data_IF_932287805731
#
_entry.id   IF_932287805731
#
_cell.length_a   1.000
_cell.length_b   1.000
_cell.length_c   1.000
_cell.angle_alpha   90.00
_cell.angle_beta   90.00
_cell.angle_gamma   90.00
#
_symmetry.space_group_name_H-M   'P 1'
#
loop_
_entity.id
_entity.type
_entity.pdbx_description
1 polymer ?
#
# COMPACT_ATOMS: atom_id res chain seq x y z
N UNK A 1 4.36 -8.59 26.33
CA UNK A 1 3.71 -8.32 25.94
C UNK A 1 1.86 -8.25 26.03
N UNK A 2 1.38 -6.50 25.56
CA UNK A 2 -0.01 -6.76 25.47
C UNK A 2 -0.76 -7.76 24.65
N UNK A 3 -1.54 -8.61 25.46
CA UNK A 3 -2.59 -9.32 23.97
C UNK A 3 -2.90 -8.32 23.50
N UNK A 4 -2.91 -8.22 22.25
CA UNK A 4 -4.18 -8.30 20.75
C UNK A 4 -5.75 -8.38 21.65
N UNK A 5 -6.39 -7.48 21.77
CA UNK A 5 -7.74 -7.98 21.77
C UNK A 5 -8.55 -9.01 20.69
N UNK A 6 -9.20 -9.87 21.15
CA UNK A 6 -9.88 -10.73 20.08
C UNK A 6 -10.59 -9.72 18.91
N UNK A 7 -11.71 -8.59 19.38
CA UNK A 7 -12.12 -7.45 18.25
C UNK A 7 -11.11 -6.72 17.26
N UNK A 8 -10.23 -6.50 18.03
CA UNK A 8 -8.97 -5.54 17.39
C UNK A 8 -7.82 -6.33 16.46
N UNK A 9 -8.04 -7.75 16.62
CA UNK A 9 -7.76 -9.05 15.42
C UNK A 9 -8.75 -9.65 14.42
N UNK A 10 -9.61 -9.07 14.45
CA UNK A 10 -10.94 -9.49 13.98
C UNK A 10 -10.49 -8.35 12.84
N UNK A 11 -10.61 -7.09 13.48
CA UNK A 11 -10.39 -5.85 12.47
C UNK A 11 -9.13 -5.63 11.56
N UNK A 12 -8.17 -6.26 12.12
CA UNK A 12 -6.96 -6.51 11.45
C UNK A 12 -7.22 -7.54 10.15
N UNK A 13 -7.72 -8.51 10.46
CA UNK A 13 -7.87 -9.84 9.49
C UNK A 13 -8.61 -9.24 8.24
N UNK A 14 -9.87 -8.19 9.25
CA UNK A 14 -11.02 -8.42 7.57
C UNK A 14 -10.69 -6.92 6.77
N UNK A 15 -9.70 -6.29 7.55
CA UNK A 15 -9.14 -5.06 6.85
C UNK A 15 -8.31 -5.44 5.47
N UNK A 16 -7.15 -6.62 6.46
CA UNK A 16 -6.37 -7.41 5.13
C UNK A 16 -7.30 -7.86 4.18
N UNK A 17 -8.01 -8.52 4.42
CA UNK A 17 -8.47 -9.29 3.54
C UNK A 17 -9.19 -8.37 2.52
N UNK A 18 -10.28 -7.17 3.07
CA UNK A 18 -10.82 -6.37 2.34
C UNK A 18 -10.09 -5.42 1.31
N UNK A 19 -8.49 -5.33 1.65
CA UNK A 19 -7.67 -4.48 0.56
C UNK A 19 -7.08 -5.47 -0.37
N UNK A 20 -6.55 -7.19 0.33
CA UNK A 20 -6.24 -7.99 -0.86
C UNK A 20 -7.51 -7.82 -1.96
N UNK A 21 -9.07 -8.01 -1.51
CA UNK A 21 -10.33 -8.31 -2.30
C UNK A 21 -9.86 -6.78 -3.42
N UNK A 22 -9.07 -5.72 -3.34
CA UNK A 22 -9.14 -4.36 -3.85
C UNK A 22 -8.08 -4.69 -4.48
N UNK A 23 -7.25 -5.51 -4.08
CA UNK A 23 -6.20 -5.49 -5.38
C UNK A 23 -6.61 -6.82 -6.57
N UNK A 24 -7.17 -7.78 -6.07
CA UNK A 24 -7.64 -8.83 -6.95
C UNK A 24 -8.92 -8.10 -8.12
N UNK A 25 -9.24 -7.09 -7.60
CA UNK A 25 -10.24 -5.87 -8.53
C UNK A 25 -9.45 -5.14 -9.15
N UNK A 26 -8.07 -4.29 -8.97
CA UNK A 26 -7.14 -3.96 -9.89
C UNK A 26 -6.66 -4.89 -10.75
N UNK A 27 -6.19 -5.92 -10.34
CA UNK A 27 -5.34 -6.93 -10.96
C UNK A 27 -6.72 -7.66 -12.41
N UNK A 28 -8.08 -7.71 -11.90
CA UNK A 28 -8.67 -7.75 -12.90
C UNK A 28 -8.93 -6.61 -13.93
N UNK A 29 -9.23 -5.33 -13.63
CA UNK A 29 -9.03 -4.22 -14.06
C UNK A 29 -7.92 -4.38 -14.86
N UNK A 30 -6.46 -4.28 -14.35
CA UNK A 30 -5.81 -4.40 -15.02
C UNK A 30 -5.19 -5.22 -16.77
N UNK A 31 -5.97 -6.22 -16.51
CA UNK A 31 -6.30 -7.66 -17.63
C UNK A 31 -6.98 -7.14 -18.59
N UNK A 32 -7.85 -5.80 -18.26
CA UNK A 32 -8.51 -4.76 -19.39
C UNK A 32 -7.37 -3.80 -20.03
N UNK A 33 -6.22 -3.84 -19.36
CA UNK A 33 -5.26 -2.71 -20.46
C UNK A 33 -5.25 -1.84 -19.62
N UNK A 34 -5.64 -1.55 -18.31
CA UNK A 34 -4.97 0.02 -16.92
C UNK A 34 -4.29 -0.71 -16.37
N UNK A 35 -3.16 0.13 -16.47
CA UNK A 35 -1.82 -0.59 -15.58
C UNK A 35 -2.23 -0.86 -13.85
N UNK A 36 -1.62 -2.07 -13.54
CA UNK A 36 -1.85 -2.53 -12.51
C UNK A 36 -1.19 -1.35 -11.20
N UNK A 37 -2.23 -0.98 -10.55
CA UNK A 37 -1.63 -0.04 -9.54
C UNK A 37 0.11 -0.17 -8.62
N UNK A 38 0.18 -1.76 -8.37
CA UNK A 38 1.81 -1.98 -7.74
C UNK A 38 2.43 -1.80 -8.68
N UNK A 39 2.16 -1.94 -9.78
CA UNK A 39 3.38 -2.16 -10.92
C UNK A 39 3.56 -0.65 -11.32
N UNK A 40 2.33 0.13 -11.73
CA UNK A 40 2.81 2.02 -11.18
C UNK A 40 3.96 2.37 -10.58
N UNK A 41 3.11 2.07 -9.52
CA UNK A 41 3.54 2.54 -7.57
C UNK A 41 5.04 2.58 -8.15
N UNK A 42 5.51 1.10 -8.16
CA UNK A 42 7.27 0.59 -8.07
C UNK A 42 7.75 1.17 -8.89
N UNK A 43 7.27 1.66 -10.46
CA UNK A 43 7.95 2.32 -11.62
C UNK A 43 7.82 3.60 -11.07
N UNK A 44 6.96 4.40 -10.31
CA UNK A 44 7.29 5.48 -10.32
C UNK A 44 7.98 6.02 -9.17
N UNK A 45 8.48 5.03 -7.98
CA UNK A 45 9.55 4.79 -7.13
C UNK A 45 10.51 4.89 -7.50
N UNK A 46 10.84 4.16 -8.77
CA UNK A 46 12.25 4.19 -9.19
C UNK A 46 12.67 5.19 -10.49
N UNK A 47 11.56 6.29 -10.15
CA UNK A 47 11.60 6.76 -11.32
C UNK A 47 12.16 8.59 -10.70
N UNK A 48 11.48 8.11 -9.34
CA UNK A 48 11.81 9.49 -8.33
C UNK A 48 13.35 9.20 -7.49
N UNK A 49 13.63 7.95 -7.33
CA UNK A 49 15.11 7.70 -7.10
C UNK A 49 15.95 8.25 -7.85
N UNK A 50 17.03 9.27 -7.02
CA UNK A 50 18.12 9.89 -7.04
C UNK A 50 19.20 8.50 -7.91
N UNK A 51 19.56 8.70 -9.41
CA UNK A 51 20.18 7.91 -10.37
C UNK A 51 21.57 7.16 -9.21
N UNK A 52 22.40 7.89 -8.53
CA UNK A 52 23.44 6.73 -8.04
C UNK A 52 22.37 5.67 -6.79
N UNK A 53 21.55 5.83 -5.97
CA UNK A 53 20.60 5.49 -5.65
C UNK A 53 20.04 3.61 -6.66
N UNK A 54 19.16 4.56 -7.76
CA UNK A 54 18.25 3.69 -8.36
C UNK A 54 19.63 2.84 -9.20
N UNK A 55 20.83 3.21 -9.86
CA UNK A 55 21.30 2.65 -10.67
C UNK A 55 22.26 1.28 -9.86
N UNK A 56 22.53 1.29 -8.55
CA UNK A 56 22.89 0.17 -7.98
C UNK A 56 21.87 -0.71 -7.55
N UNK A 57 20.59 -0.31 -7.57
CA UNK A 57 19.63 -0.92 -6.71
C UNK A 57 19.47 -2.17 -8.16
N UNK A 58 19.04 -1.36 -9.37
CA UNK A 58 18.64 -1.93 -10.73
C UNK A 58 19.71 -3.03 -10.90
N UNK A 59 21.14 -2.98 -11.08
CA UNK A 59 22.39 -3.89 -11.17
C UNK A 59 22.31 -4.66 -10.42
N UNK A 60 21.99 -4.75 -8.89
CA UNK A 60 22.21 -5.53 -8.04
C UNK A 60 21.16 -6.40 -7.85
N UNK A 61 19.86 -6.05 -7.97
CA UNK A 61 18.32 -6.62 -7.74
C UNK A 61 17.91 -6.96 -9.54
N UNK A 62 18.20 -6.90 -10.16
CA UNK A 62 18.31 -6.62 -11.72
C UNK A 62 16.94 -6.97 -12.29
N UNK A 63 17.26 -8.63 -12.11
CA UNK A 63 15.60 -9.62 -12.15
C UNK A 63 14.67 -9.44 -11.09
N UNK A 64 15.03 -9.50 -9.79
CA UNK A 64 14.17 -8.98 -8.79
C UNK A 64 13.78 -7.49 -8.27
N UNK A 65 14.20 -6.47 -8.34
CA UNK A 65 14.21 -5.39 -8.09
C UNK A 65 12.82 -5.02 -7.91
N UNK A 66 11.83 -5.13 -9.40
CA UNK A 66 10.94 -4.66 -10.03
C UNK A 66 9.84 -5.62 -8.84
N UNK A 67 10.21 -7.07 -8.96
CA UNK A 67 8.95 -7.89 -8.38
C UNK A 67 9.31 -7.81 -6.73
N UNK A 68 10.14 -7.51 -5.98
CA UNK A 68 10.71 -6.79 -4.54
C UNK A 68 9.76 -6.05 -4.28
N UNK A 69 9.70 -4.72 -5.17
CA UNK A 69 9.14 -3.45 -5.01
C UNK A 69 8.00 -3.50 -5.49
N UNK A 70 7.05 -4.63 -6.20
CA UNK A 70 5.65 -4.85 -6.47
C UNK A 70 5.33 -5.61 -5.41
N UNK A 71 5.97 -7.08 -4.37
CA UNK A 71 6.11 -7.21 -3.26
C UNK A 71 5.74 -6.78 -2.26
N UNK A 72 6.79 -5.47 -2.49
CA UNK A 72 6.53 -4.22 -0.87
C UNK A 72 5.75 -3.24 -1.10
N UNK A 73 5.28 -3.22 -2.32
CA UNK A 73 4.01 -2.20 -2.02
C UNK A 73 2.76 -3.29 -1.92
N UNK A 74 2.93 -4.17 -2.34
CA UNK A 74 1.43 -5.37 -1.80
C UNK A 74 1.48 -5.35 -0.47
N UNK A 75 2.27 -5.49 0.10
CA UNK A 75 2.77 -5.76 1.74
C UNK A 75 2.14 -4.22 2.52
N UNK A 76 2.67 -3.56 1.96
CA UNK A 76 2.46 -1.75 2.51
C UNK A 76 0.92 -1.80 2.27
N UNK A 77 0.04 -2.52 1.21
CA UNK A 77 -0.77 -1.60 1.25
C UNK A 77 -1.91 -2.94 2.14
N UNK A 78 -1.69 -3.88 2.30
CA UNK A 78 -2.49 -5.41 3.17
C UNK A 78 -2.04 -4.77 4.70
N UNK A 79 -1.11 -3.96 5.03
CA UNK A 79 -0.22 -3.71 6.28
C UNK A 79 -1.25 -2.45 6.57
N UNK A 80 -1.47 -1.70 5.67
CA UNK A 80 -2.36 -0.46 5.62
C UNK A 80 -3.79 -0.88 5.71
N UNK A 81 -4.79 -1.76 5.15
CA UNK A 81 -5.74 -2.44 4.96
C UNK A 81 -5.91 -2.65 6.09
N UNK A 82 -4.91 -3.62 6.79
CA UNK A 82 -5.26 -4.54 8.35
C UNK A 82 -4.90 -3.81 9.31
N UNK A 83 -4.67 -2.46 9.12
CA UNK A 83 -4.25 -1.52 10.48
C UNK A 83 -5.61 -0.59 10.55
N UNK A 84 -5.97 -0.15 9.07
CA UNK A 84 -7.34 0.93 8.47
C UNK A 84 -8.71 -0.63 9.43
N UNK A 85 -8.64 -1.63 9.46
CA UNK A 85 -9.65 -2.41 9.87
C UNK A 85 -9.29 -2.49 11.29
N UNK A 86 -8.33 -2.42 11.90
CA UNK A 86 -8.31 -2.68 13.66
C UNK A 86 -8.58 -1.55 13.94
N UNK A 87 -8.23 -0.21 13.22
CA UNK A 87 -8.86 1.39 13.77
C UNK A 87 -10.67 1.53 13.53
N UNK A 88 -11.00 0.41 12.81
CA UNK A 88 -12.65 0.65 12.60
C UNK A 88 -13.30 0.41 13.37
N UNK A 89 -12.49 -1.12 14.03
CA UNK A 89 -13.41 -1.36 15.30
C UNK A 89 -13.14 -1.14 17.31
N UNK A 90 -12.47 -0.40 16.83
CA UNK A 90 -12.10 0.91 18.04
C UNK A 90 -13.29 1.19 18.90
N UNK A 91 -13.47 1.36 20.08
CA UNK A 91 -14.39 1.92 20.64
C UNK A 91 -14.56 3.64 20.90
N UNK A 92 -13.98 4.01 20.92
CA UNK A 92 -13.83 5.31 20.65
C UNK A 92 -13.36 5.99 19.46
N UNK A 93 -14.23 5.66 18.20
CA UNK A 93 -14.20 5.90 17.00
C UNK A 93 -15.18 7.07 16.44
N UNK A 94 -14.48 7.88 16.15
CA UNK A 94 -15.13 8.99 15.11
C UNK A 94 -15.58 8.54 13.69
N UNK A 95 -15.94 8.36 13.03
CA UNK A 95 -15.66 6.99 11.59
C UNK A 95 -15.02 8.65 11.00
N UNK A 96 -15.34 9.76 10.85
CA UNK A 96 -14.25 11.13 10.48
C UNK A 96 -12.84 10.66 10.59
N UNK A 97 -12.26 10.19 12.18
CA UNK A 97 -11.11 10.23 12.33
C UNK A 97 -10.57 8.72 11.74
N UNK A 98 -11.34 7.57 11.89
CA UNK A 98 -10.89 6.35 10.92
C UNK A 98 -11.14 6.69 9.54
N UNK A 99 -11.59 7.36 8.81
CA UNK A 99 -11.59 7.61 7.64
C UNK A 99 -10.37 8.38 7.62
N UNK A 100 -9.97 9.46 7.78
CA UNK A 100 -8.84 10.42 7.83
C UNK A 100 -7.12 9.59 8.13
N UNK A 101 -7.10 8.90 8.84
CA UNK A 101 -5.92 7.65 9.36
C UNK A 101 -5.72 6.91 8.36
N UNK A 102 -7.18 6.21 7.37
CA UNK A 102 -6.92 5.23 5.99
C UNK A 102 -6.75 6.32 5.01
N UNK A 103 -7.29 7.26 5.09
CA UNK A 103 -6.71 7.90 3.69
C UNK A 103 -5.84 8.80 3.35
N UNK A 104 -4.90 8.93 4.19
CA UNK A 104 -3.53 9.94 4.65
C UNK A 104 -2.60 9.25 3.93
N UNK A 105 -2.10 8.04 4.00
CA UNK A 105 -1.36 7.35 3.45
C UNK A 105 -1.44 7.73 1.81
N UNK A 106 -2.93 7.23 1.30
CA UNK A 106 -2.89 7.60 -0.23
C UNK A 106 -3.14 8.96 -0.44
N UNK A 107 -2.98 9.54 0.61
CA UNK A 107 -3.12 11.57 0.35
C UNK A 107 -1.94 11.89 -0.08
N UNK A 108 -1.12 11.26 1.04
CA UNK A 108 0.19 11.69 0.70
C UNK A 108 1.44 10.86 -0.28
N UNK A 109 0.58 9.80 -0.49
CA UNK A 109 1.41 8.47 -1.61
C UNK A 109 1.14 9.77 -2.96
N UNK A 110 -0.59 10.44 -2.86
CA UNK A 110 -0.35 10.71 -4.10
C UNK A 110 -0.08 12.27 -4.06
N UNK A 111 0.11 13.07 -3.14
CA UNK A 111 0.84 14.25 -3.19
C UNK A 111 2.24 14.20 -3.48
N UNK A 112 2.93 12.91 -3.31
CA UNK A 112 4.09 12.95 -3.13
C UNK A 112 4.33 12.05 -4.93
N UNK A 113 3.64 11.66 -5.70
CA UNK A 113 3.63 11.56 -6.75
C UNK A 113 2.97 12.60 -7.85
N UNK A 114 2.79 13.26 -7.08
CA UNK A 114 2.63 14.98 -7.87
C UNK A 114 3.55 15.48 -7.76
N UNK A 115 4.27 15.43 -6.65
CA UNK A 115 5.18 16.83 -6.64
C UNK A 115 6.77 16.25 -7.29
N UNK A 116 7.07 14.76 -7.02
CA UNK A 116 8.27 14.66 -8.27
C UNK A 116 7.65 14.21 -9.35
N UNK A 117 6.81 14.46 -10.06
CA UNK A 117 6.01 14.19 -11.20
C UNK A 117 6.40 15.59 -12.25
N UNK A 118 6.71 16.55 -11.60
CA UNK A 118 6.89 17.70 -12.28
C UNK A 118 8.56 17.83 -12.23
#
# INVERSE_FOLDING_TARGET
MRRIDSRTRTGLLVGGLAMFLALDVAFLVSLAGLPFAPFALGQAIIDVLPGFISIPLIETLQYWAKGLLVLGVIALFLIDGAWAGAVAVMPSRRDASVVAIVALPWVVAVALGQLFAG
#
